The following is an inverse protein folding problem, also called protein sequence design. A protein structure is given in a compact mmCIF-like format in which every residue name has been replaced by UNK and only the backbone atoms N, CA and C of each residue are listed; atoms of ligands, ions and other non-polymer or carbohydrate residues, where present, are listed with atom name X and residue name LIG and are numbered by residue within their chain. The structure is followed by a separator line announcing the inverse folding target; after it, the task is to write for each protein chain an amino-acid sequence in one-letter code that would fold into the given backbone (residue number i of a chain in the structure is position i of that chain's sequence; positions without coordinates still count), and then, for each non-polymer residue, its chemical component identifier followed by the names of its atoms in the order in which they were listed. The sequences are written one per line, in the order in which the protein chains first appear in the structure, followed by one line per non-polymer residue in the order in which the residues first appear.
data_IF_448688757019
#
_entry.id   IF_448688757019
#
_cell.length_a   1.000
_cell.length_b   1.000
_cell.length_c   1.000
_cell.angle_alpha   90.00
_cell.angle_beta   90.00
_cell.angle_gamma   90.00
#
_symmetry.space_group_name_H-M   'P 1'
#
loop_
_entity.id
_entity.type
_entity.pdbx_description
1 polymer ?
#
# COMPACT_ATOMS: atom_id res chain seq x y z
N UNK A 1 -7.94 -17.86 -77.71
CA UNK A 1 -9.75 -17.75 -78.10
C UNK A 1 -9.98 -17.26 -76.50
N UNK A 2 -9.68 -16.12 -76.11
CA UNK A 2 -9.79 -14.75 -76.42
C UNK A 2 -10.94 -14.23 -75.59
N UNK A 3 -11.42 -12.94 -74.80
CA UNK A 3 -10.60 -11.89 -74.64
C UNK A 3 -11.39 -11.22 -73.31
N UNK A 4 -10.58 -10.21 -72.73
CA UNK A 4 -10.96 -8.76 -72.43
C UNK A 4 -12.19 -8.71 -72.19
N UNK A 5 -12.41 -8.07 -70.97
CA UNK A 5 -12.27 -6.55 -70.98
C UNK A 5 -12.12 -6.08 -69.45
N UNK A 6 -11.49 -4.88 -69.07
CA UNK A 6 -11.17 -3.90 -68.19
C UNK A 6 -12.07 -3.00 -67.76
N UNK A 7 -11.58 -3.03 -66.18
CA UNK A 7 -11.44 -0.93 -65.71
C UNK A 7 -10.93 -1.12 -64.31
N UNK A 8 -9.90 -0.36 -64.96
CA UNK A 8 -9.19 0.53 -64.14
C UNK A 8 -9.71 1.58 -63.29
N UNK A 9 -9.33 2.35 -62.08
CA UNK A 9 -9.48 3.58 -61.87
C UNK A 9 -7.72 3.75 -60.63
N UNK A 10 -6.99 4.64 -61.07
CA UNK A 10 -5.63 4.83 -60.36
C UNK A 10 -6.38 6.25 -59.79
N UNK A 11 -5.98 6.79 -58.81
CA UNK A 11 -5.37 8.10 -57.73
C UNK A 11 -4.36 7.95 -57.17
N UNK A 12 -3.95 8.50 -57.71
CA UNK A 12 -2.54 9.59 -57.03
C UNK A 12 -2.66 10.41 -56.72
N UNK A 13 -2.41 11.05 -55.79
CA UNK A 13 -2.69 12.56 -55.08
C UNK A 13 -0.86 13.21 -54.39
N UNK A 14 -0.35 14.03 -55.23
CA UNK A 14 1.07 14.50 -54.82
C UNK A 14 1.02 15.13 -53.77
N UNK A 15 2.32 15.27 -53.57
CA UNK A 15 3.04 16.45 -51.99
C UNK A 15 3.64 17.55 -53.25
N UNK A 16 2.95 18.87 -52.30
CA UNK A 16 3.32 19.62 -52.95
C UNK A 16 4.72 20.54 -51.77
N UNK A 17 5.66 20.93 -52.65
CA UNK A 17 7.21 21.71 -52.40
C UNK A 17 6.66 23.15 -51.87
N UNK A 18 7.93 23.08 -51.03
CA UNK A 18 8.30 24.64 -50.20
C UNK A 18 7.92 26.03 -51.36
N UNK A 19 7.83 26.91 -50.57
CA UNK A 19 8.26 28.27 -50.72
C UNK A 19 8.50 28.93 -49.63
N UNK A 20 9.29 29.81 -49.61
CA UNK A 20 9.86 31.08 -48.30
C UNK A 20 8.80 31.92 -48.91
N UNK A 21 8.89 32.46 -47.57
CA UNK A 21 8.86 34.07 -46.76
C UNK A 21 9.17 34.39 -45.51
N UNK A 22 10.43 34.93 -46.03
CA UNK A 22 11.15 35.60 -45.05
C UNK A 22 10.40 37.28 -44.40
N UNK A 23 10.10 36.93 -42.87
CA UNK A 23 9.51 38.28 -42.21
C UNK A 23 10.81 38.56 -41.04
N UNK A 24 10.96 39.87 -41.24
CA UNK A 24 11.76 40.65 -40.21
C UNK A 24 12.00 40.78 -38.81
N UNK A 25 13.13 40.52 -38.17
CA UNK A 25 13.76 40.84 -36.60
C UNK A 25 12.51 42.25 -36.61
N UNK A 26 11.94 42.33 -35.63
CA UNK A 26 11.29 43.69 -34.54
C UNK A 26 11.96 43.76 -33.13
N UNK A 27 12.67 44.11 -32.55
CA UNK A 27 13.15 44.47 -31.14
C UNK A 27 12.20 45.29 -30.23
N UNK A 28 12.56 44.97 -29.11
CA UNK A 28 11.72 45.75 -27.62
C UNK A 28 10.77 45.47 -27.29
N UNK A 29 10.83 45.03 -26.17
CA UNK A 29 11.21 46.14 -24.64
C UNK A 29 10.99 44.99 -23.64
N UNK A 30 12.14 45.33 -22.91
CA UNK A 30 12.59 45.21 -21.50
C UNK A 30 11.51 45.68 -20.27
N UNK A 31 10.64 44.39 -19.75
CA UNK A 31 10.53 45.42 -18.44
C UNK A 31 10.87 44.20 -17.76
N UNK A 32 11.52 45.22 -16.75
CA UNK A 32 12.33 44.85 -15.36
C UNK A 32 10.86 44.38 -14.11
N UNK A 33 11.59 42.85 -13.59
CA UNK A 33 10.51 42.52 -12.02
C UNK A 33 11.45 41.93 -11.46
N UNK A 34 11.02 43.00 -9.98
CA UNK A 34 11.87 42.88 -9.29
C UNK A 34 12.35 41.71 -8.44
N UNK A 35 13.27 40.97 -8.13
CA UNK A 35 13.69 39.92 -7.08
C UNK A 35 13.70 40.15 -5.77
N UNK A 36 12.26 39.03 -5.46
CA UNK A 36 12.30 39.06 -3.71
C UNK A 36 13.05 37.95 -3.43
N UNK A 37 14.19 38.20 -3.11
CA UNK A 37 15.21 36.91 -2.31
C UNK A 37 14.27 36.95 -0.86
N UNK A 38 13.81 35.46 -0.75
CA UNK A 38 13.42 34.76 0.71
C UNK A 38 14.43 34.05 0.88
N UNK A 39 15.33 34.73 2.52
CA UNK A 39 16.45 34.41 2.67
C UNK A 39 16.30 33.57 3.68
N UNK A 40 16.03 32.64 3.37
CA UNK A 40 16.20 31.02 4.97
C UNK A 40 17.23 30.94 5.35
N UNK A 41 17.70 31.75 6.23
CA UNK A 41 18.68 32.03 7.01
C UNK A 41 18.68 30.73 8.07
N UNK A 42 20.19 29.94 8.19
CA UNK A 42 20.70 28.66 8.78
C UNK A 42 19.41 28.90 10.09
N UNK A 43 19.28 27.57 11.01
CA UNK A 43 18.73 27.56 12.18
C UNK A 43 20.23 26.46 12.64
N UNK A 44 20.56 26.99 13.72
CA UNK A 44 21.42 26.51 14.80
C UNK A 44 20.95 25.71 15.31
N UNK A 45 21.13 23.87 15.77
CA UNK A 45 20.37 23.30 16.44
C UNK A 45 21.30 23.90 17.96
N UNK A 46 20.68 24.55 19.04
CA UNK A 46 20.85 24.52 20.26
C UNK A 46 21.02 23.41 21.23
N UNK A 47 21.54 22.64 21.63
CA UNK A 47 21.80 21.79 22.63
C UNK A 47 21.00 22.63 23.83
N UNK A 48 20.01 22.03 24.75
CA UNK A 48 19.74 21.80 26.10
C UNK A 48 20.22 20.92 26.44
N UNK A 49 20.64 21.42 27.68
CA UNK A 49 20.95 20.55 29.10
C UNK A 49 20.10 20.95 29.83
N UNK A 50 19.87 20.01 30.77
CA UNK A 50 18.97 20.05 31.84
C UNK A 50 19.28 20.84 33.08
N UNK A 51 18.34 21.24 33.85
CA UNK A 51 19.03 22.05 35.50
C UNK A 51 17.81 21.46 36.38
N UNK A 52 17.79 20.60 36.98
CA UNK A 52 16.66 19.89 38.24
C UNK A 52 16.65 21.82 39.08
N UNK A 53 15.15 21.93 39.14
CA UNK A 53 15.10 22.78 40.69
C UNK A 53 13.60 22.43 40.91
N UNK A 54 13.91 21.94 42.75
CA UNK A 54 12.49 20.91 43.30
C UNK A 54 12.06 22.49 43.97
N UNK A 55 10.46 22.07 44.15
CA UNK A 55 9.86 22.79 45.08
C UNK A 55 8.48 22.38 45.11
N UNK A 56 8.37 21.70 46.54
CA UNK A 56 7.08 21.36 47.24
C UNK A 56 6.26 22.31 47.46
N UNK A 57 5.08 22.54 47.06
CA UNK A 57 3.70 23.11 47.90
C UNK A 57 2.58 22.32 47.64
N UNK A 58 2.00 21.91 48.97
CA UNK A 58 1.15 20.96 48.82
C UNK A 58 -0.24 22.23 49.10
N UNK A 59 -1.09 21.83 48.35
CA UNK A 59 -2.65 22.28 48.47
C UNK A 59 -3.86 21.61 48.00
N UNK A 60 -4.53 21.34 48.51
CA UNK A 60 -5.94 20.12 48.72
C UNK A 60 -6.96 21.04 48.33
N UNK A 61 -7.60 20.93 47.42
CA UNK A 61 -9.02 21.15 47.17
C UNK A 61 -9.96 19.90 46.14
N UNK A 62 -11.45 19.45 46.07
CA UNK A 62 -11.83 18.59 45.68
C UNK A 62 -12.28 19.07 44.76
N UNK A 63 -12.67 18.76 43.13
CA UNK A 63 -13.58 18.72 42.18
C UNK A 63 -13.38 17.85 41.09
N UNK A 64 -14.06 16.91 40.88
CA UNK A 64 -15.01 16.38 39.82
C UNK A 64 -14.33 15.75 38.75
N UNK A 65 -14.14 14.26 38.52
CA UNK A 65 -13.66 13.17 37.74
C UNK A 65 -13.77 13.79 36.38
N UNK A 66 -12.99 14.24 35.46
CA UNK A 66 -13.11 13.86 33.74
C UNK A 66 -11.40 13.30 33.61
N UNK A 67 -11.48 11.65 33.96
CA UNK A 67 -10.17 11.36 33.38
C UNK A 67 -10.16 11.00 31.75
N UNK A 68 -9.36 12.32 31.45
CA UNK A 68 -8.87 12.45 30.05
C UNK A 68 -7.15 12.04 30.59
N UNK A 69 -6.89 10.57 31.50
CA UNK A 69 -5.79 10.00 30.82
C UNK A 69 -5.37 9.54 29.88
N UNK A 70 -4.98 10.26 28.55
CA UNK A 70 -4.04 10.31 27.69
C UNK A 70 -2.70 9.95 27.77
N UNK A 71 -2.66 9.02 28.69
CA UNK A 71 -1.23 8.16 29.03
C UNK A 71 -1.24 7.14 28.15
N UNK A 72 -0.41 7.19 26.92
CA UNK A 72 -0.42 6.23 25.67
C UNK A 72 0.05 4.62 25.88
N UNK A 73 -0.66 4.04 27.32
CA UNK A 73 -0.22 2.84 27.84
C UNK A 73 -0.95 2.06 27.21
N UNK A 74 -0.55 1.56 25.71
CA UNK A 74 -1.07 0.61 24.68
C UNK A 74 -1.04 -1.04 25.64
N UNK A 75 -1.33 -1.61 26.41
CA UNK A 75 -1.44 -3.04 26.98
C UNK A 75 -1.59 -4.41 26.07
N UNK A 76 -2.09 -3.95 24.83
CA UNK A 76 -2.62 -4.70 24.14
C UNK A 76 -0.96 -5.21 22.98
N UNK A 77 -0.66 -6.39 23.10
CA UNK A 77 0.62 -6.69 22.14
C UNK A 77 -0.11 -6.96 20.82
N UNK A 78 0.90 -5.89 20.23
CA UNK A 78 0.77 -5.92 18.88
C UNK A 78 0.84 -6.67 17.82
N UNK A 79 1.39 -7.29 18.22
CA UNK A 79 2.11 -9.16 17.06
C UNK A 79 0.93 -10.12 17.23
N UNK A 80 0.17 -10.40 17.88
CA UNK A 80 -0.84 -11.01 18.29
C UNK A 80 -1.78 -11.69 17.13
N UNK A 81 -2.45 -10.13 16.43
CA UNK A 81 -3.32 -10.20 14.91
C UNK A 81 -2.00 -10.62 13.66
N UNK A 82 -1.06 -10.84 13.95
CA UNK A 82 0.38 -11.22 12.75
C UNK A 82 0.35 -12.80 12.79
N UNK A 83 -0.33 -13.54 14.07
CA UNK A 83 -0.09 -14.57 14.21
C UNK A 83 -1.13 -15.76 13.72
N UNK A 84 -2.41 -14.87 13.33
CA UNK A 84 -3.66 -15.66 12.71
C UNK A 84 -4.06 -16.14 13.77
N UNK A 85 -4.15 -16.17 14.93
CA UNK A 85 -4.13 -17.92 15.94
C UNK A 85 -5.44 -18.40 15.79
N UNK A 86 -6.77 -17.48 15.17
CA UNK A 86 -8.04 -17.62 15.10
C UNK A 86 -8.14 -19.08 13.68
N UNK A 87 -6.83 -19.41 12.99
CA UNK A 87 -6.93 -20.29 12.14
C UNK A 87 -6.65 -21.52 12.76
N UNK A 88 -6.23 -21.40 14.13
CA UNK A 88 -6.08 -22.95 14.37
C UNK A 88 -4.22 -23.10 15.19
N UNK A 89 -4.14 -24.02 15.94
CA UNK A 89 -2.95 -24.22 17.10
C UNK A 89 -1.78 -24.69 16.26
N UNK A 90 -1.93 -25.32 15.34
CA UNK A 90 -1.33 -26.49 14.56
C UNK A 90 -0.98 -26.41 13.44
N UNK A 91 -0.43 -25.28 13.15
CA UNK A 91 0.27 -24.69 11.58
C UNK A 91 1.45 -25.63 11.03
N UNK A 92 1.56 -26.10 10.35
CA UNK A 92 2.27 -26.88 9.35
C UNK A 92 3.37 -25.80 8.67
N UNK A 93 4.88 -25.32 9.31
CA UNK A 93 5.17 -24.12 8.70
C UNK A 93 6.38 -24.92 7.65
N UNK A 94 6.21 -24.27 6.99
CA UNK A 94 7.59 -24.45 5.78
C UNK A 94 8.48 -23.49 5.27
N UNK A 95 9.94 -24.27 5.26
CA UNK A 95 10.68 -23.35 5.56
C UNK A 95 11.21 -23.39 3.41
N UNK A 96 12.22 -22.35 3.27
CA UNK A 96 12.40 -22.21 1.66
C UNK A 96 11.43 -20.90 0.87
N UNK A 97 12.33 -20.64 -0.30
CA UNK A 97 11.96 -19.28 -0.70
C UNK A 97 11.98 -19.84 -2.66
N UNK A 98 10.87 -20.00 -3.09
CA UNK A 98 10.60 -20.13 -4.53
C UNK A 98 10.87 -18.21 -5.13
N UNK A 99 11.56 -18.53 -5.94
CA UNK A 99 12.10 -16.78 -6.69
C UNK A 99 11.91 -17.21 -8.06
N UNK A 100 11.01 -16.70 -8.88
CA UNK A 100 11.23 -17.04 -10.12
C UNK A 100 12.12 -15.82 -11.07
N UNK A 101 12.65 -15.99 -12.41
CA UNK A 101 13.29 -15.11 -13.05
C UNK A 101 12.44 -13.88 -13.36
N UNK A 102 13.62 -13.24 -14.22
CA UNK A 102 12.57 -11.93 -14.65
C UNK A 102 12.35 -12.32 -16.09
N UNK A 103 11.08 -11.48 -16.53
CA UNK A 103 10.16 -11.73 -17.74
C UNK A 103 10.15 -13.38 -17.91
N UNK A 104 10.12 -14.69 -17.16
CA UNK A 104 9.90 -15.94 -17.00
C UNK A 104 7.97 -16.12 -17.45
N UNK A 105 7.85 -16.46 -18.33
CA UNK A 105 6.89 -17.05 -18.36
C UNK A 105 6.46 -18.33 -17.82
N UNK A 106 5.50 -18.49 -16.13
CA UNK A 106 4.84 -19.44 -15.95
C UNK A 106 3.51 -19.82 -15.88
N UNK A 107 3.16 -21.19 -15.64
CA UNK A 107 2.07 -21.49 -15.54
C UNK A 107 1.38 -21.71 -13.99
N UNK A 108 0.51 -20.87 -13.83
CA UNK A 108 0.20 -21.05 -12.02
C UNK A 108 -1.33 -21.09 -11.93
N UNK A 109 -2.11 -21.51 -11.00
CA UNK A 109 -3.38 -21.53 -10.18
C UNK A 109 -3.46 -19.97 -9.66
N UNK A 110 -4.72 -19.50 -10.49
CA UNK A 110 -5.55 -18.02 -10.08
C UNK A 110 -6.09 -18.31 -9.01
N UNK A 111 -6.14 -17.38 -8.05
CA UNK A 111 -7.35 -17.09 -7.11
C UNK A 111 -7.87 -15.73 -7.13
N UNK A 112 -8.92 -15.44 -7.19
CA UNK A 112 -9.42 -14.00 -7.92
C UNK A 112 -10.24 -13.82 -6.52
N UNK A 113 -9.81 -13.03 -5.97
CA UNK A 113 -10.19 -12.76 -4.54
C UNK A 113 -11.13 -11.15 -4.69
N UNK A 114 -12.13 -10.55 -4.49
CA UNK A 114 -12.94 -9.16 -4.24
C UNK A 114 -12.05 -8.58 -3.54
N UNK A 115 -12.19 -7.38 -4.20
CA UNK A 115 -11.96 -5.68 -3.26
C UNK A 115 -10.61 -6.33 -2.55
N UNK A 116 -9.29 -7.42 -3.44
CA UNK A 116 -8.10 -7.84 -2.53
C UNK A 116 -7.20 -7.53 -3.64
N UNK A 117 -5.90 -6.13 -3.41
CA UNK A 117 -4.84 -6.20 -4.22
C UNK A 117 -3.64 -6.84 -3.19
N UNK A 118 -3.00 -8.15 -3.75
CA UNK A 118 -2.11 -8.46 -2.50
C UNK A 118 -0.70 -8.10 -3.10
N UNK A 119 0.16 -7.25 -2.40
CA UNK A 119 1.34 -6.53 -2.46
C UNK A 119 2.42 -7.56 -2.04
N UNK A 120 3.74 -7.42 -3.02
CA UNK A 120 5.11 -8.17 -2.26
C UNK A 120 5.07 -7.88 -0.61
N UNK A 121 5.24 -8.73 -0.13
CA UNK A 121 5.96 -9.04 1.27
C UNK A 121 4.98 -8.95 2.38
N UNK A 122 3.17 -8.97 1.88
CA UNK A 122 1.86 -8.93 2.44
C UNK A 122 1.71 -10.33 2.62
N UNK A 123 1.11 -10.25 4.35
CA UNK A 123 0.66 -12.14 4.39
C UNK A 123 -0.71 -12.28 4.07
N UNK A 124 -1.68 -13.03 3.84
CA UNK A 124 -2.66 -13.45 3.11
C UNK A 124 -2.51 -14.82 3.68
N UNK A 125 -4.21 -14.60 4.92
CA UNK A 125 -4.89 -15.80 5.28
C UNK A 125 -5.66 -16.23 4.16
N UNK A 126 -5.86 -17.60 4.37
CA UNK A 126 -7.53 -18.04 3.32
C UNK A 126 -7.58 -19.13 3.64
N UNK A 127 -9.08 -19.59 3.69
CA UNK A 127 -9.39 -20.33 4.25
C UNK A 127 -10.43 -21.39 3.09
N UNK A 128 -9.92 -22.63 2.48
CA UNK A 128 -10.84 -23.09 2.13
C UNK A 128 -11.64 -24.01 2.37
N UNK A 129 -13.22 -24.34 1.49
CA UNK A 129 -13.84 -25.23 2.24
C UNK A 129 -14.09 -26.06 0.51
N UNK A 130 -14.14 -25.72 -0.49
CA UNK A 130 -14.38 -26.52 -2.18
C UNK A 130 -13.44 -27.44 -2.14
N UNK A 131 -13.70 -28.77 -2.30
CA UNK A 131 -13.18 -29.78 -2.85
C UNK A 131 -12.02 -29.91 -3.87
N UNK A 132 -12.48 -28.86 -4.88
CA UNK A 132 -11.46 -28.69 -5.84
C UNK A 132 -10.40 -27.65 -5.16
N UNK A 133 -10.59 -26.38 -4.64
CA UNK A 133 -9.42 -25.87 -4.15
C UNK A 133 -8.57 -25.89 -2.76
N UNK A 134 -9.00 -27.30 -2.17
CA UNK A 134 -8.42 -27.98 -1.14
C UNK A 134 -7.45 -28.92 -2.29
N UNK A 135 -7.83 -29.97 -3.27
CA UNK A 135 -6.95 -30.84 -3.64
C UNK A 135 -5.86 -29.74 -4.67
N UNK A 136 -6.17 -28.23 -5.42
CA UNK A 136 -5.46 -27.59 -6.02
C UNK A 136 -4.50 -27.48 -4.95
N UNK A 137 -4.83 -26.83 -3.46
CA UNK A 137 -3.80 -26.28 -2.66
C UNK A 137 -2.93 -27.46 -2.19
N UNK A 138 -3.56 -28.78 -1.78
CA UNK A 138 -2.46 -29.88 -1.82
C UNK A 138 -1.74 -30.52 -2.61
N UNK A 139 -1.80 -30.05 -3.90
CA UNK A 139 -1.25 -30.69 -5.46
C UNK A 139 0.37 -29.06 -4.83
N UNK A 140 -0.43 -28.28 -4.60
CA UNK A 140 0.77 -27.14 -4.78
C UNK A 140 2.19 -27.45 -3.81
N UNK A 141 1.43 -28.26 -2.61
CA UNK A 141 2.58 -28.77 -1.79
C UNK A 141 3.42 -29.88 -2.35
N UNK A 142 3.22 -30.24 -3.33
CA UNK A 142 3.84 -31.27 -3.88
C UNK A 142 4.89 -30.88 -4.99
N UNK A 143 4.64 -29.42 -5.61
CA UNK A 143 4.97 -28.71 -6.49
C UNK A 143 6.17 -27.55 -6.10
N UNK A 144 5.23 -26.13 -6.08
CA UNK A 144 6.28 -24.65 -5.08
C UNK A 144 5.69 -24.22 -4.52
N UNK A 145 4.77 -24.76 -4.21
CA UNK A 145 3.93 -23.86 -3.09
C UNK A 145 3.51 -22.58 -3.34
N UNK A 146 3.44 -22.44 -4.99
CA UNK A 146 3.07 -20.66 -5.31
C UNK A 146 1.73 -20.76 -6.05
N UNK A 147 0.80 -19.99 -5.49
CA UNK A 147 -0.53 -19.43 -6.35
C UNK A 147 -0.34 -18.30 -7.08
N UNK A 148 -1.09 -17.53 -7.84
CA UNK A 148 -0.96 -16.06 -8.23
C UNK A 148 -2.63 -15.56 -7.94
N UNK A 149 -2.23 -14.28 -7.29
CA UNK A 149 -3.40 -13.89 -6.78
C UNK A 149 -3.90 -12.24 -7.60
N UNK A 150 -5.15 -12.09 -8.21
CA UNK A 150 -5.52 -10.88 -9.03
C UNK A 150 -6.83 -10.43 -8.51
N UNK A 151 -7.19 -9.24 -7.81
CA UNK A 151 -7.77 -8.55 -7.96
C UNK A 151 -9.26 -8.83 -8.74
N UNK A 152 -10.19 -9.33 -8.26
CA UNK A 152 -11.88 -9.78 -8.91
C UNK A 152 -12.22 -8.35 -9.49
N UNK A 153 -12.03 -7.44 -10.24
CA UNK A 153 -13.10 -6.11 -10.36
C UNK A 153 -14.52 -6.63 -10.56
N UNK A 154 -15.52 -5.88 -10.39
CA UNK A 154 -17.11 -5.69 -10.81
C UNK A 154 -17.57 -5.83 -11.97
N UNK A 155 -16.60 -4.77 -12.75
CA UNK A 155 -16.52 -4.85 -14.14
C UNK A 155 -15.88 -5.94 -14.77
N UNK A 156 -16.63 -6.11 -16.03
CA UNK A 156 -16.28 -7.48 -17.28
C UNK A 156 -14.71 -7.00 -17.55
N UNK A 157 -13.84 -6.00 -17.09
CA UNK A 157 -12.52 -5.86 -17.40
C UNK A 157 -11.93 -7.01 -16.27
N UNK A 158 -11.53 -7.65 -16.85
CA UNK A 158 -10.54 -8.47 -16.00
C UNK A 158 -8.86 -7.80 -15.59
N UNK A 159 -8.66 -7.95 -14.62
CA UNK A 159 -7.65 -6.97 -13.62
C UNK A 159 -6.51 -8.10 -14.32
N UNK A 160 -5.55 -7.93 -15.52
CA UNK A 160 -4.19 -8.87 -15.48
C UNK A 160 -3.30 -9.09 -14.66
N UNK A 161 -2.89 -7.81 -14.01
CA UNK A 161 -2.25 -8.04 -12.87
C UNK A 161 -2.31 -8.55 -11.47
N UNK A 162 -1.18 -9.03 -11.13
CA UNK A 162 -1.18 -9.82 -9.63
C UNK A 162 0.08 -9.95 -9.14
N UNK A 163 0.09 -10.73 -7.89
CA UNK A 163 1.32 -11.24 -6.94
C UNK A 163 1.40 -12.77 -6.97
N UNK A 164 2.15 -12.80 -7.18
CA UNK A 164 2.65 -14.44 -6.66
C UNK A 164 2.28 -14.90 -4.97
N UNK A 165 1.89 -15.80 -4.68
CA UNK A 165 1.49 -15.70 -3.16
C UNK A 165 1.86 -17.53 -2.79
N UNK A 166 3.40 -17.08 -2.71
CA UNK A 166 3.95 -18.57 -1.73
C UNK A 166 3.34 -18.91 -0.28
N UNK A 167 2.57 -19.88 0.03
CA UNK A 167 2.02 -20.69 0.78
C UNK A 167 3.14 -21.44 1.81
N UNK A 168 3.24 -20.27 3.32
CA UNK A 168 4.17 -20.52 4.49
C UNK A 168 3.82 -21.52 4.77
N UNK A 169 2.77 -21.55 5.39
CA UNK A 169 1.75 -22.44 6.46
C UNK A 169 0.51 -23.01 6.49
N UNK A 170 0.25 -24.02 6.93
CA UNK A 170 -0.94 -25.05 6.47
C UNK A 170 -1.77 -25.12 7.61
N UNK A 171 -3.00 -25.25 7.69
CA UNK A 171 -3.72 -26.24 9.06
C UNK A 171 -5.30 -26.86 8.20
N UNK A 172 -5.03 -27.66 8.18
CA UNK A 172 -6.08 -28.90 8.02
C UNK A 172 -7.33 -28.93 8.63
N UNK A 173 -8.02 -28.76 9.05
CA UNK A 173 -8.85 -28.71 10.26
C UNK A 173 -9.92 -30.16 10.17
N UNK A 174 -9.83 -31.21 10.88
CA UNK A 174 -10.25 -32.36 10.78
C UNK A 174 -12.05 -32.42 11.02
N UNK A 175 -11.90 -31.88 11.95
CA UNK A 175 -13.68 -30.85 12.49
C UNK A 175 -14.31 -30.61 11.54
N UNK A 176 -14.18 -29.36 11.69
CA UNK A 176 -15.45 -28.31 10.28
C UNK A 176 -14.60 -28.61 9.14
N UNK A 177 -13.92 -29.15 8.15
CA UNK A 177 -13.49 -29.52 7.02
C UNK A 177 -12.88 -28.32 6.64
N UNK A 178 -11.90 -28.34 5.92
CA UNK A 178 -11.41 -27.08 5.25
C UNK A 178 -10.01 -27.44 5.24
N UNK A 179 -9.47 -26.55 4.39
CA UNK A 179 -7.46 -26.31 4.37
C UNK A 179 -7.82 -24.49 4.60
N UNK A 180 -7.01 -24.54 6.10
CA UNK A 180 -6.60 -23.30 6.25
C UNK A 180 -4.82 -22.70 5.82
N UNK A 181 -4.48 -21.62 5.21
CA UNK A 181 -3.27 -21.65 4.88
C UNK A 181 -2.77 -20.18 5.05
N UNK A 182 -1.49 -20.08 5.03
CA UNK A 182 -0.99 -18.44 5.49
C UNK A 182 0.01 -18.42 3.94
N UNK A 183 -0.04 -17.26 3.68
CA UNK A 183 0.98 -16.87 2.26
C UNK A 183 1.23 -15.62 2.04
N UNK A 184 2.45 -15.79 1.60
CA UNK A 184 2.65 -14.32 1.57
C UNK A 184 3.54 -13.84 0.01
N UNK A 185 3.08 -12.54 -0.19
CA UNK A 185 3.47 -12.40 -1.40
C UNK A 185 5.00 -12.09 -1.93
N UNK A 186 4.95 -12.38 -3.09
CA UNK A 186 6.51 -12.49 -3.71
C UNK A 186 6.97 -11.78 -4.83
N UNK A 187 6.49 -12.03 -5.90
CA UNK A 187 6.39 -11.19 -7.47
C UNK A 187 5.62 -10.93 -7.83
N UNK A 188 5.25 -9.65 -8.52
CA UNK A 188 4.35 -9.10 -9.60
C UNK A 188 4.52 -9.81 -11.04
N UNK A 189 3.29 -9.96 -11.53
CA UNK A 189 2.81 -10.96 -12.42
C UNK A 189 2.15 -10.65 -13.82
N UNK A 190 2.10 -10.30 -14.90
CA UNK A 190 0.89 -10.14 -15.77
C UNK A 190 0.60 -11.29 -16.47
N UNK A 191 -0.81 -11.50 -16.74
CA UNK A 191 -1.42 -12.37 -16.88
C UNK A 191 -1.67 -12.56 -18.45
N UNK A 192 -0.97 -13.38 -19.21
CA UNK A 192 -0.85 -13.44 -21.11
C UNK A 192 -2.12 -14.12 -21.01
N UNK A 193 -2.74 -15.36 -20.53
CA UNK A 193 -3.78 -16.06 -20.96
C UNK A 193 -4.01 -16.78 -19.92
N UNK A 194 -5.42 -17.10 -20.29
CA UNK A 194 -5.87 -17.81 -18.99
C UNK A 194 -7.02 -19.33 -19.60
N UNK A 195 -6.81 -20.31 -18.87
CA UNK A 195 -7.86 -21.54 -19.32
C UNK A 195 -8.25 -21.89 -17.94
N UNK A 196 -9.28 -22.28 -17.68
CA UNK A 196 -10.01 -23.17 -16.86
C UNK A 196 -9.95 -24.66 -17.00
N UNK A 197 -9.40 -25.30 -15.92
CA UNK A 197 -9.80 -26.95 -15.70
C UNK A 197 -11.17 -27.28 -15.47
N UNK A 198 -11.65 -28.64 -16.08
CA UNK A 198 -12.62 -28.95 -15.46
C UNK A 198 -13.14 -29.06 -14.18
N UNK A 199 -12.25 -28.90 -13.49
CA UNK A 199 -12.27 -29.23 -11.75
C UNK A 199 -13.02 -27.15 -11.63
N UNK A 200 -13.35 -26.47 -12.93
CA UNK A 200 -13.34 -24.74 -12.52
C UNK A 200 -12.05 -23.98 -11.73
N UNK A 201 -10.74 -24.74 -11.72
CA UNK A 201 -9.63 -24.19 -11.11
C UNK A 201 -9.15 -23.23 -12.27
N UNK A 202 -8.73 -21.98 -12.13
CA UNK A 202 -8.46 -20.94 -13.20
C UNK A 202 -7.30 -21.43 -13.32
N UNK A 203 -6.51 -21.48 -14.20
CA UNK A 203 -4.77 -21.47 -14.84
C UNK A 203 -4.72 -20.32 -15.70
N UNK A 204 -3.54 -19.52 -15.33
CA UNK A 204 -2.96 -18.66 -16.30
C UNK A 204 -1.54 -18.83 -16.47
N UNK A 205 -1.19 -18.04 -18.07
CA UNK A 205 0.72 -18.29 -18.58
C UNK A 205 0.82 -16.73 -17.51
N UNK A 206 1.50 -16.70 -16.81
CA UNK A 206 1.81 -15.82 -16.36
C UNK A 206 3.10 -15.19 -16.24
N UNK A 207 3.21 -13.63 -16.99
CA UNK A 207 4.63 -12.68 -17.16
C UNK A 207 5.21 -12.68 -16.04
N UNK A 208 6.31 -12.92 -15.44
CA UNK A 208 7.11 -12.63 -13.98
C UNK A 208 7.98 -10.99 -14.69
N UNK A 209 7.04 -9.79 -13.41
CA UNK A 209 7.47 -8.08 -13.88
C UNK A 209 8.94 -8.19 -13.41
N UNK A 210 9.48 -7.31 -13.60
CA UNK A 210 10.81 -7.12 -13.48
C UNK A 210 10.20 -5.58 -12.14
N UNK A 211 11.53 -5.47 -11.58
CA UNK A 211 11.45 -4.38 -10.66
C UNK A 211 12.34 -3.22 -10.80
N UNK A 212 12.38 -2.14 -11.29
CA UNK A 212 13.29 -1.50 -11.51
C UNK A 212 13.86 -0.38 -10.18
N UNK A 213 14.65 -0.44 -9.19
CA UNK A 213 15.06 0.73 -9.04
C UNK A 213 16.45 1.09 -9.56
N UNK A 214 16.06 2.22 -10.04
CA UNK A 214 16.42 3.63 -10.72
C UNK A 214 17.62 4.14 -8.90
N UNK A 215 18.26 3.45 -8.53
CA UNK A 215 19.26 3.68 -7.88
C UNK A 215 19.52 5.71 -8.29
N UNK A 216 19.12 6.63 -8.13
CA UNK A 216 19.50 7.67 -8.35
C UNK A 216 20.29 8.02 -9.83
N UNK A 217 19.82 8.83 -10.55
CA UNK A 217 20.66 9.08 -11.60
C UNK A 217 22.13 9.56 -11.39
N UNK A 218 22.81 8.19 -11.49
CA UNK A 218 23.96 8.48 -10.78
C UNK A 218 25.04 8.23 -12.11
N UNK A 219 25.20 9.00 -12.93
CA UNK A 219 26.33 8.71 -13.62
C UNK A 219 27.35 8.03 -13.37
N UNK A 220 27.07 6.99 -13.57
CA UNK A 220 28.35 5.92 -13.14
C UNK A 220 29.50 6.26 -14.27
N UNK A 221 29.58 6.64 -14.80
CA UNK A 221 30.92 7.24 -15.59
C UNK A 221 32.01 7.81 -14.89
N UNK A 222 31.53 8.68 -13.75
CA UNK A 222 32.20 9.16 -12.77
C UNK A 222 32.78 8.70 -11.38
N UNK A 223 31.60 8.07 -10.74
CA UNK A 223 31.87 6.87 -9.93
C UNK A 223 33.15 6.44 -9.53
N UNK A 224 33.99 6.18 -10.64
CA UNK A 224 35.09 5.00 -10.82
C UNK A 224 36.39 5.94 -10.76
N UNK A 225 36.38 7.76 -10.54
CA UNK A 225 37.44 8.40 -10.42
C UNK A 225 37.91 8.49 -8.68
N UNK A 226 37.67 8.22 -7.89
CA UNK A 226 37.76 8.08 -6.91
C UNK A 226 37.38 6.50 -5.62
N UNK A 227 37.99 5.85 -5.42
CA UNK A 227 38.08 4.83 -4.93
C UNK A 227 38.18 4.70 -3.12
N UNK A 228 36.39 5.56 -3.07
CA UNK A 228 35.89 5.52 -1.84
C UNK A 228 35.49 4.74 -1.30
N UNK A 229 35.51 3.88 -0.05
CA UNK A 229 34.66 2.50 0.01
C UNK A 229 33.51 3.45 0.88
N UNK A 230 32.50 3.72 0.30
CA UNK A 230 31.55 4.65 1.28
C UNK A 230 30.85 3.35 2.33
N UNK A 231 31.58 3.10 3.09
CA UNK A 231 31.00 2.55 4.40
C UNK A 231 30.74 3.56 5.55
N UNK A 232 29.34 3.74 5.51
CA UNK A 232 28.45 4.62 6.63
C UNK A 232 27.52 5.36 5.81
N UNK A 233 26.08 5.00 6.54
CA UNK A 233 24.64 5.39 6.34
C UNK A 233 24.75 6.80 5.66
N UNK A 234 25.73 8.10 6.81
CA UNK A 234 25.58 9.43 6.69
C UNK A 234 26.45 10.20 5.83
N UNK A 235 27.23 9.11 4.85
CA UNK A 235 28.32 9.91 3.86
C UNK A 235 27.46 9.75 2.50
N UNK A 236 25.90 9.42 2.08
CA UNK A 236 25.60 9.60 0.58
C UNK A 236 25.46 11.09 0.18
N UNK A 237 25.09 11.59 1.33
CA UNK A 237 24.77 13.22 1.05
C UNK A 237 25.57 13.83 0.49
N UNK A 238 26.97 13.90 0.84
CA UNK A 238 28.19 14.49 0.29
C UNK A 238 28.19 13.94 -1.24
N UNK A 239 28.50 12.76 -1.55
CA UNK A 239 28.75 12.60 -3.28
C UNK A 239 27.84 13.34 -4.19
N UNK A 240 26.17 13.96 -3.87
CA UNK A 240 25.23 14.48 -4.26
C UNK A 240 25.40 15.53 -4.56
N UNK A 241 26.46 16.32 -3.51
CA UNK A 241 26.98 18.00 -3.46
C UNK A 241 27.75 18.30 -4.61
N UNK A 242 28.69 16.69 -5.15
CA UNK A 242 29.62 16.83 -5.97
C UNK A 242 29.27 17.76 -7.23
N UNK A 243 27.90 16.57 -7.77
CA UNK A 243 27.19 16.78 -9.10
C UNK A 243 26.27 17.94 -9.32
N UNK A 244 25.87 18.67 -8.30
CA UNK A 244 24.84 19.54 -8.39
C UNK A 244 25.53 20.61 -9.28
N UNK A 245 26.65 20.90 -9.66
CA UNK A 245 27.23 22.07 -10.83
C UNK A 245 27.64 21.68 -12.05
N UNK A 246 26.87 20.03 -12.37
CA UNK A 246 27.64 19.66 -13.73
C UNK A 246 26.31 19.25 -14.58
N UNK A 247 25.08 19.06 -13.99
CA UNK A 247 23.35 19.08 -14.58
C UNK A 247 23.14 20.40 -15.07
N UNK A 248 22.21 20.47 -16.53
CA UNK A 248 21.49 21.58 -16.86
C UNK A 248 20.13 21.92 -15.89
N UNK A 249 19.66 20.88 -15.22
CA UNK A 249 18.73 21.49 -13.78
C UNK A 249 19.16 21.52 -12.81
N UNK A 250 17.90 22.49 -11.84
CA UNK A 250 18.32 22.19 -10.67
C UNK A 250 18.46 21.37 -9.71
N UNK A 251 18.89 21.46 -8.79
CA UNK A 251 19.06 20.41 -7.55
C UNK A 251 17.42 19.93 -7.02
N UNK A 252 16.79 20.36 -6.92
CA UNK A 252 15.23 20.18 -6.40
C UNK A 252 15.01 19.27 -7.29
N UNK A 253 15.29 18.96 -8.51
CA UNK A 253 14.97 18.35 -9.66
C UNK A 253 15.07 16.48 -9.17
N UNK A 254 16.40 16.93 -9.04
CA UNK A 254 16.79 15.83 -8.62
C UNK A 254 16.71 14.93 -6.89
N UNK A 255 16.40 15.52 -6.27
CA UNK A 255 15.81 15.33 -5.37
C UNK A 255 14.20 14.78 -4.85
N UNK A 256 13.40 15.17 -6.38
CA UNK A 256 11.93 14.58 -6.59
C UNK A 256 12.51 13.49 -6.80
N UNK A 257 13.20 12.89 -7.84
CA UNK A 257 13.76 11.47 -7.94
C UNK A 257 14.34 10.56 -6.47
N UNK A 258 14.99 11.03 -5.87
CA UNK A 258 15.75 10.47 -4.78
C UNK A 258 14.76 9.50 -3.96
N UNK A 259 15.24 8.00 -3.77
CA UNK A 259 14.65 7.30 -3.30
C UNK A 259 14.56 7.30 -1.92
N UNK A 260 15.65 7.88 -0.99
CA UNK A 260 15.90 8.76 -0.06
C UNK A 260 15.31 9.72 0.90
N UNK A 261 15.32 11.01 -0.54
CA UNK A 261 14.67 12.06 0.27
C UNK A 261 12.86 12.03 -0.18
N UNK A 262 12.54 11.07 -0.57
CA UNK A 262 11.10 10.97 -0.94
C UNK A 262 10.52 9.66 0.26
N UNK A 263 11.65 9.17 0.83
CA UNK A 263 10.88 7.92 2.02
C UNK A 263 11.02 9.25 3.24
N UNK A 264 11.91 9.90 3.07
CA UNK A 264 12.40 10.83 4.46
C UNK A 264 11.12 11.52 4.13
N UNK A 265 10.24 12.34 3.34
CA UNK A 265 8.71 13.15 2.84
C UNK A 265 7.83 12.50 3.57
N UNK A 266 7.76 11.21 2.78
CA UNK A 266 6.64 10.04 3.13
C UNK A 266 6.84 10.03 4.98
N UNK A 267 8.01 9.54 5.11
CA UNK A 267 8.29 9.27 6.87
C UNK A 267 7.52 10.76 7.74
N UNK A 268 8.07 11.77 7.40
CA UNK A 268 7.76 13.36 7.90
C UNK A 268 6.12 13.39 7.59
N UNK A 269 5.05 13.01 6.68
CA UNK A 269 3.75 13.43 6.62
C UNK A 269 3.20 12.09 7.48
N UNK A 270 3.47 10.52 7.34
CA UNK A 270 3.15 9.60 7.88
C UNK A 270 3.13 10.24 9.31
N UNK A 271 4.25 10.60 10.41
CA UNK A 271 4.04 11.62 11.58
C UNK A 271 3.18 12.59 11.64
N UNK A 272 2.61 13.22 11.12
CA UNK A 272 1.41 14.09 11.34
C UNK A 272 0.26 14.11 11.50
N UNK A 273 -0.39 12.18 10.54
CA UNK A 273 -1.32 11.65 10.82
C UNK A 273 -1.47 11.54 12.28
N UNK A 274 -0.63 10.23 12.49
CA UNK A 274 -0.24 10.11 14.29
C UNK A 274 0.78 8.97 14.50
N UNK A 275 1.03 8.37 15.38
CA UNK A 275 1.57 7.33 15.54
C UNK A 275 1.27 5.96 14.83
N UNK A 276 0.27 6.55 13.78
CA UNK A 276 -0.69 5.48 13.45
C UNK A 276 0.61 4.15 12.60
N UNK A 277 1.98 4.75 12.44
CA UNK A 277 2.87 3.73 11.45
C UNK A 277 3.58 3.82 12.31
N UNK A 278 3.92 2.35 13.10
CA UNK A 278 5.46 2.65 13.86
C UNK A 278 6.47 2.65 12.90
N UNK A 279 6.97 3.75 12.51
CA UNK A 279 8.35 3.69 11.80
C UNK A 279 9.49 2.61 11.86
N UNK A 280 9.58 2.43 13.30
CA UNK A 280 10.99 1.02 13.33
C UNK A 280 10.27 0.01 12.44
N UNK A 281 9.23 0.13 12.31
CA UNK A 281 8.91 -1.54 11.48
C UNK A 281 9.11 -1.30 10.06
N UNK A 282 8.86 -0.64 9.72
CA UNK A 282 9.15 0.21 8.01
C UNK A 282 10.71 -0.31 7.84
N UNK A 283 10.47 -1.41 6.18
CA UNK A 283 11.93 -1.22 6.34
C UNK A 283 12.72 -0.32 5.66
N UNK A 284 14.11 -0.02 5.54
CA UNK A 284 15.16 0.69 4.87
C UNK A 284 15.14 0.61 3.35
N UNK A 285 15.11 -0.57 2.67
CA UNK A 285 15.20 -1.03 1.56
C UNK A 285 14.01 -0.33 0.61
N UNK A 286 14.19 0.88 -0.33
CA UNK A 286 12.97 1.21 -0.83
C UNK A 286 11.98 0.50 -1.51
N UNK A 287 12.39 -0.10 -2.29
CA UNK A 287 11.66 -1.09 -2.68
C UNK A 287 10.37 -1.68 -1.72
N UNK A 288 11.04 -2.35 -0.76
CA UNK A 288 10.28 -2.99 0.64
C UNK A 288 9.45 -2.03 0.88
N UNK A 289 10.20 -0.59 1.27
CA UNK A 289 9.48 0.30 1.63
C UNK A 289 7.95 0.33 1.35
N UNK A 290 7.73 0.99 -0.26
CA UNK A 290 6.67 1.32 -1.22
C UNK A 290 5.61 0.26 -0.58
N UNK A 291 6.12 -0.92 -1.17
CA UNK A 291 4.86 -2.07 -0.81
C UNK A 291 4.50 -2.03 0.57
N UNK A 292 5.77 -1.70 1.49
CA UNK A 292 4.52 -2.01 3.05
C UNK A 292 3.68 -1.09 3.17
N UNK A 293 4.44 0.36 2.34
CA UNK A 293 3.27 1.31 2.63
C UNK A 293 2.16 1.39 1.65
N UNK A 294 2.17 1.21 0.70
CA UNK A 294 0.88 0.69 -0.37
C UNK A 294 -0.16 -0.35 0.47
N UNK A 295 0.44 -1.42 0.74
CA UNK A 295 -0.29 -2.35 2.22
C UNK A 295 -0.77 -1.30 3.30
N UNK A 296 -0.37 -0.77 3.81
CA UNK A 296 -0.66 0.14 4.91
C UNK A 296 -2.10 1.35 4.76
N UNK A 297 -2.00 1.83 3.16
CA UNK A 297 -2.93 2.98 3.35
C UNK A 297 -4.03 2.60 2.81
N UNK A 298 -5.29 2.74 3.35
CA UNK A 298 -7.03 2.30 3.25
C UNK A 298 -7.25 3.20 1.62
N UNK A 299 -6.07 2.60 0.45
CA UNK A 299 -6.91 3.23 -1.08
C UNK A 299 -8.03 2.46 -1.64
N UNK A 300 -8.28 2.85 -2.83
CA UNK A 300 -9.39 2.09 -2.94
C UNK A 300 -8.60 1.15 -4.27
N UNK A 301 -9.21 -0.06 -4.57
CA UNK A 301 -8.76 -1.10 -5.74
C UNK A 301 -7.57 -0.75 -6.64
N UNK A 302 -8.62 0.44 -7.56
CA UNK A 302 -7.61 0.81 -9.11
C UNK A 302 -6.72 1.75 -8.79
N UNK A 303 -6.29 2.40 -7.36
CA UNK A 303 -4.67 3.19 -7.36
C UNK A 303 -4.10 1.96 -6.37
N UNK A 304 -4.22 1.07 -6.02
CA UNK A 304 -4.08 -0.30 -5.66
C UNK A 304 -3.23 -0.61 -6.35
N UNK A 305 -4.16 -1.20 -7.80
CA UNK A 305 -4.00 -2.08 -8.67
C UNK A 305 -2.49 -1.10 -9.83
N UNK A 306 -2.90 0.74 -9.81
CA UNK A 306 -1.75 1.01 -10.42
C UNK A 306 -0.46 1.12 -9.78
N UNK A 307 -0.62 1.18 -8.53
CA UNK A 307 0.47 1.17 -7.58
C UNK A 307 1.34 -0.31 -7.73
N UNK A 308 0.49 -1.46 -7.69
CA UNK A 308 0.95 -2.57 -7.87
C UNK A 308 2.25 -2.40 -9.29
N UNK A 309 1.05 -1.76 -10.77
CA UNK A 309 1.04 -2.00 -11.91
C UNK A 309 2.66 -1.18 -12.19
N UNK A 310 3.19 -0.21 -11.61
CA UNK A 310 4.41 0.42 -11.43
C UNK A 310 5.52 -0.10 -11.25
N UNK A 311 6.53 -0.30 -12.15
CA UNK A 311 7.95 -1.15 -12.24
C UNK A 311 9.00 -0.18 -11.57
N UNK A 312 8.72 0.67 -11.63
CA UNK A 312 9.96 1.65 -10.43
C UNK A 312 9.83 1.72 -9.45
N UNK A 313 10.19 1.80 -8.48
CA UNK A 313 10.80 2.77 -7.11
C UNK A 313 9.67 3.98 -6.80
N UNK A 314 10.95 4.55 -7.78
CA UNK A 314 11.16 5.87 -7.42
C UNK A 314 9.74 6.46 -7.75
N UNK A 315 8.90 6.06 -8.97
CA UNK A 315 7.17 5.79 -8.92
C UNK A 315 6.57 5.94 -8.34
N UNK A 316 6.42 4.65 -7.62
CA UNK A 316 6.02 4.95 -7.04
C UNK A 316 5.90 5.23 -5.13
N UNK A 317 7.09 5.18 -4.86
CA UNK A 317 7.01 6.18 -3.74
C UNK A 317 6.50 7.84 -4.20
N UNK A 318 6.57 8.47 -5.22
CA UNK A 318 5.97 9.86 -5.18
C UNK A 318 4.68 9.89 -5.76
N UNK A 319 3.92 8.67 -6.29
CA UNK A 319 2.55 8.70 -6.12
C UNK A 319 2.34 8.06 -4.91
N UNK A 320 2.67 7.41 -4.08
CA UNK A 320 1.93 7.35 -2.45
C UNK A 320 2.58 8.63 -1.61
N UNK A 321 3.37 9.43 -2.24
CA UNK A 321 3.56 10.90 -1.89
C UNK A 321 2.11 11.39 -1.51
N UNK A 322 2.42 11.59 -3.03
CA UNK A 322 0.47 12.83 -3.54
C UNK A 322 -0.51 12.24 -2.98
N UNK A 323 -0.62 10.97 -2.72
CA UNK A 323 -2.07 10.41 -2.27
C UNK A 323 -1.63 11.04 -0.70
N UNK A 324 -0.58 10.36 -0.38
CA UNK A 324 -0.77 10.58 1.46
C UNK A 324 -1.06 12.29 1.40
N UNK A 325 -0.57 13.01 1.08
CA UNK A 325 -0.87 14.70 1.25
C UNK A 325 -2.12 14.84 0.95
N UNK A 326 -2.59 14.40 -0.26
CA UNK A 326 -3.61 14.83 -0.99
C UNK A 326 -5.41 14.53 -0.29
N UNK A 327 -5.27 13.18 0.50
CA UNK A 327 -6.44 12.10 1.00
C UNK A 327 -6.30 12.85 2.06
N UNK A 328 -8.00 13.54 2.67
CA UNK A 328 -7.79 14.05 4.19
C UNK A 328 -8.93 12.66 4.89
N UNK A 329 -9.72 12.56 4.69
CA UNK A 329 -11.31 11.61 4.67
C UNK A 329 -11.41 10.46 4.11
N UNK A 330 -11.85 9.38 5.05
CA UNK A 330 -12.42 8.41 4.13
C UNK A 330 -14.20 8.36 4.38
N UNK A 331 -14.63 8.06 3.27
CA UNK A 331 -16.53 7.97 3.27
C UNK A 331 -16.93 6.80 2.69
N UNK A 332 -17.29 6.24 3.30
CA UNK A 332 -18.43 5.27 2.51
C UNK A 332 -18.53 5.22 1.36
N UNK A 333 -18.06 3.99 0.76
CA UNK A 333 -18.13 3.50 -1.33
C UNK A 333 -19.25 3.51 -1.51
N UNK A 334 -20.73 3.13 -1.13
CA UNK A 334 -21.80 3.30 -1.55
C UNK A 334 -22.30 5.09 -1.52
N UNK A 335 -22.73 5.34 -0.32
CA UNK A 335 -23.57 6.46 -0.60
C UNK A 335 -22.73 8.01 -0.46
N UNK A 336 -21.50 7.93 -0.19
CA UNK A 336 -19.57 9.07 0.61
C UNK A 336 -20.55 9.38 1.50
N UNK A 337 -20.86 9.13 2.60
CA UNK A 337 -21.01 10.29 3.91
C UNK A 337 -20.04 9.62 4.43
N UNK A 338 -19.45 10.86 5.17
CA UNK A 338 -17.86 10.66 5.55
C UNK A 338 -18.13 9.62 7.01
N UNK A 339 -16.90 9.14 7.04
CA UNK A 339 -16.72 7.54 8.00
C UNK A 339 -15.68 7.91 8.87
N UNK A 340 -14.27 8.17 8.76
CA UNK A 340 -13.34 9.29 9.65
C UNK A 340 -12.07 10.18 9.06
N UNK A 341 -11.74 10.73 9.75
CA UNK A 341 -10.46 11.51 9.33
C UNK A 341 -9.20 10.68 9.67
N UNK A 342 -8.34 10.73 8.69
CA UNK A 342 -6.80 9.97 8.46
C UNK A 342 -5.93 9.94 9.96
N UNK A 343 -6.58 10.93 10.85
CA UNK A 343 -6.08 10.85 12.07
C UNK A 343 -6.31 10.01 13.21
N UNK A 344 -6.99 9.72 12.85
CA UNK A 344 -8.03 8.89 13.91
C UNK A 344 -7.49 6.90 13.30
N UNK A 345 -6.87 6.65 12.29
CA UNK A 345 -5.61 5.71 12.00
C UNK A 345 -4.51 5.18 12.73
N UNK A 346 -4.78 4.22 13.49
CA UNK A 346 -3.75 3.71 14.62
C UNK A 346 -4.01 2.23 14.00
N UNK A 347 -2.42 1.53 14.72
CA UNK A 347 -1.57 0.09 14.54
C UNK A 347 -2.43 -0.21 15.74
N UNK A 348 -3.25 -1.28 15.66
CA UNK A 348 -2.96 -2.42 16.59
C UNK A 348 -2.55 -3.45 16.01
N UNK A 349 -1.70 -3.82 14.85
CA UNK A 349 -0.78 -4.93 14.74
C UNK A 349 0.49 -4.12 14.29
N UNK A 350 1.93 -5.10 14.55
CA UNK A 350 2.95 -5.12 14.28
C UNK A 350 3.19 -4.41 12.81
N UNK A 351 2.06 -5.13 11.57
CA UNK A 351 2.58 -4.77 10.56
C UNK A 351 2.11 -3.24 10.18
N UNK A 352 1.23 -2.44 11.17
CA UNK A 352 0.37 -1.31 10.30
C UNK A 352 -1.12 -1.30 10.87
N UNK A 353 -1.34 -0.21 10.43
CA UNK A 353 -3.07 0.31 10.54
C UNK A 353 -3.89 -1.16 9.85
N UNK A 354 -3.20 -1.41 9.01
CA UNK A 354 -4.11 -1.88 7.83
C UNK A 354 -3.26 -3.37 7.86
N UNK A 355 -4.41 -4.77 7.70
CA UNK A 355 -3.79 -6.44 7.78
C UNK A 355 -5.38 -6.94 7.34
N UNK A 356 -5.06 -7.84 6.15
CA UNK A 356 -5.88 -9.15 5.67
C UNK A 356 -6.07 -10.12 6.78
N UNK A 357 -7.75 -10.40 6.96
CA UNK A 357 -7.97 -11.63 7.74
C UNK A 357 -8.99 -12.45 6.90
N UNK A 358 -9.18 -13.48 7.27
CA UNK A 358 -10.07 -14.32 6.63
C UNK A 358 -10.97 -14.52 7.82
N UNK A 359 -12.46 -14.53 7.38
CA UNK A 359 -13.48 -14.81 8.51
C UNK A 359 -13.97 -16.02 8.14
N UNK A 360 -14.78 -16.75 8.94
CA UNK A 360 -15.26 -18.03 8.94
C UNK A 360 -15.77 -18.50 7.42
N UNK A 361 -16.78 -17.60 6.98
CA UNK A 361 -16.65 -18.00 5.69
C UNK A 361 -15.64 -18.14 4.28
N UNK A 362 -14.59 -18.01 4.60
CA UNK A 362 -13.27 -18.07 3.97
C UNK A 362 -13.35 -16.69 3.09
N UNK A 363 -13.96 -15.84 3.25
CA UNK A 363 -13.98 -14.00 3.09
C UNK A 363 -12.41 -13.37 3.80
N UNK A 364 -11.71 -13.21 2.38
CA UNK A 364 -11.17 -11.79 3.10
C UNK A 364 -11.19 -10.77 3.36
N UNK A 365 -10.54 -10.24 4.20
CA UNK A 365 -11.12 -8.69 4.89
C UNK A 365 -9.82 -8.09 5.02
N UNK A 366 -9.23 -6.75 3.93
CA UNK A 366 -8.39 -6.16 4.17
C UNK A 366 -8.88 -4.73 5.40
N UNK A 367 -8.77 -5.46 6.77
CA UNK A 367 -8.95 -4.36 7.97
C UNK A 367 -8.25 -3.68 8.75
N UNK A 368 -8.47 -2.17 8.12
CA UNK A 368 -7.77 -1.34 9.09
C UNK A 368 -8.30 -0.72 10.36
N UNK A 369 -7.87 -0.12 11.30
CA UNK A 369 -7.88 -0.17 12.35
C UNK A 369 -7.89 1.77 12.76
N UNK A 370 -8.92 2.02 13.25
CA UNK A 370 -9.79 3.72 13.58
C UNK A 370 -9.84 3.67 15.15
N UNK A 371 -10.20 4.92 15.92
CA UNK A 371 -10.03 5.28 17.01
C UNK A 371 -11.77 5.61 16.89
N UNK A 372 -12.35 6.78 16.01
CA UNK A 372 -12.94 7.01 16.23
C UNK A 372 -13.83 6.78 14.70
N UNK A 373 -15.46 6.95 14.62
CA UNK A 373 -15.65 7.06 13.12
C UNK A 373 -17.49 7.99 13.20
N UNK A 374 -17.91 8.21 12.48
CA UNK A 374 -18.81 8.80 12.23
C UNK A 374 -20.08 8.07 11.23
N UNK A 375 -20.94 8.25 11.24
CA UNK A 375 -22.15 7.72 10.32
C UNK A 375 -22.12 6.28 10.35
N UNK A 376 -21.43 5.47 11.65
CA UNK A 376 -22.10 4.32 11.98
C UNK A 376 -23.05 3.68 12.85
N UNK A 377 -23.55 2.62 13.14
CA UNK A 377 -24.34 2.25 13.36
C UNK A 377 -23.91 0.87 13.78
N UNK A 378 -24.25 0.16 14.99
CA UNK A 378 -23.60 -1.57 15.28
C UNK A 378 -24.97 -2.27 15.26
N UNK A 379 -25.03 -3.47 14.82
CA UNK A 379 -25.94 -4.38 15.19
C UNK A 379 -25.47 -5.71 15.74
N UNK A 380 -26.70 -6.02 16.43
CA UNK A 380 -26.28 -7.51 16.87
C UNK A 380 -25.67 -7.75 18.57
N UNK A 381 -25.32 -8.39 19.31
CA UNK A 381 -25.15 -8.76 20.26
C UNK A 381 -22.58 -8.79 20.09
N UNK A 382 -22.43 -8.49 21.15
CA UNK A 382 -21.13 -8.59 21.07
C UNK A 382 -20.49 -10.30 20.57
N UNK A 383 -19.68 -10.58 20.01
CA UNK A 383 -19.02 -11.77 19.62
C UNK A 383 -17.57 -11.84 19.70
N UNK A 384 -17.48 -13.16 20.40
CA UNK A 384 -15.94 -14.03 20.54
C UNK A 384 -15.18 -14.43 19.63
N UNK A 385 -16.55 -15.19 18.69
CA UNK A 385 -16.23 -16.06 17.53
C UNK A 385 -15.24 -15.29 17.00
N UNK A 386 -14.19 -16.11 16.59
CA UNK A 386 -13.29 -15.60 15.32
C UNK A 386 -12.81 -14.28 15.19
N UNK A 387 -12.50 -14.08 16.54
CA UNK A 387 -12.06 -12.64 16.92
C UNK A 387 -10.85 -12.48 16.29
N UNK A 388 -10.38 -11.34 15.90
CA UNK A 388 -8.85 -11.20 14.98
C UNK A 388 -7.81 -10.70 15.85
N UNK A 389 -8.70 -9.73 16.66
CA UNK A 389 -7.82 -9.14 18.39
C UNK A 389 -8.11 -9.82 19.15
N UNK A 390 -7.06 -10.35 19.76
CA UNK A 390 -7.56 -11.64 20.67
C UNK A 390 -7.69 -10.72 22.57
N UNK A 391 -8.93 -11.14 22.64
CA UNK A 391 -9.29 -10.37 24.22
C UNK A 391 -10.49 -8.95 23.72
N UNK A 392 -10.69 -8.79 22.47
CA UNK A 392 -11.54 -8.44 21.75
C UNK A 392 -13.02 -8.71 21.28
N UNK A 393 -14.41 -8.13 21.96
CA UNK A 393 -15.18 -8.77 21.24
C UNK A 393 -15.58 -7.84 20.06
N UNK A 394 -16.13 -8.46 18.99
CA UNK A 394 -16.56 -7.56 17.64
C UNK A 394 -18.25 -7.41 17.52
N UNK A 395 -18.74 -6.56 16.98
CA UNK A 395 -19.99 -6.26 16.62
C UNK A 395 -19.79 -6.02 15.46
N UNK A 396 -21.00 -6.31 14.54
CA UNK A 396 -21.14 -5.95 13.03
C UNK A 396 -21.29 -4.42 13.47
N UNK A 397 -20.72 -3.76 12.12
CA UNK A 397 -20.78 -2.28 11.74
C UNK A 397 -21.33 -1.78 10.36
N UNK A 398 -22.49 -0.97 10.80
CA UNK A 398 -23.01 -0.49 9.13
C UNK A 398 -23.14 0.70 9.09
N UNK A 399 -22.98 1.53 7.53
CA UNK A 399 -23.03 3.11 7.49
C UNK A 399 -24.91 3.08 8.06
N UNK A 400 -24.97 4.37 8.73
CA UNK A 400 -26.03 4.99 8.78
C UNK A 400 -27.03 5.34 7.81
N UNK A 401 -26.42 5.52 6.96
CA UNK A 401 -27.24 5.94 5.66
C UNK A 401 -27.86 4.90 4.90
N UNK A 402 -26.69 3.65 4.26
CA UNK A 402 -26.90 3.26 3.50
C UNK A 402 -27.24 1.75 3.51
N UNK A 403 -26.71 1.12 5.04
CA UNK A 403 -26.75 0.28 5.62
C UNK A 403 -25.53 -0.84 4.84
N UNK A 404 -25.16 -0.31 3.92
CA UNK A 404 -23.61 -0.96 3.54
C UNK A 404 -23.04 -1.79 4.69
N UNK A 405 -22.56 -2.46 5.16
CA UNK A 405 -21.74 -3.45 5.81
C UNK A 405 -20.16 -2.53 5.73
N UNK A 406 -19.73 -2.04 7.34
CA UNK A 406 -18.65 -1.09 6.83
C UNK A 406 -17.35 -1.74 7.68
N UNK A 407 -17.91 -2.70 8.39
CA UNK A 407 -16.52 -3.71 9.29
C UNK A 407 -17.38 -4.10 10.51
N UNK A 408 -16.30 -3.61 11.55
CA UNK A 408 -16.71 -4.33 13.10
C UNK A 408 -16.31 -3.43 14.17
N UNK A 409 -17.29 -3.00 15.02
CA UNK A 409 -16.62 -2.48 16.60
C UNK A 409 -16.18 -3.25 16.95
N UNK A 410 -14.87 -3.24 17.91
CA UNK A 410 -14.05 -4.54 18.96
C UNK A 410 -14.18 -3.38 20.18
N UNK A 411 -14.69 -4.03 21.33
CA UNK A 411 -14.98 -3.90 22.71
C UNK A 411 -13.97 -5.00 23.64
N UNK A 412 -13.17 -4.40 24.22
CA UNK A 412 -12.17 -5.21 25.40
C UNK A 412 -12.78 -6.11 26.09
N UNK A 413 -12.67 -6.94 25.93
CA UNK A 413 -13.13 -8.13 26.97
C UNK A 413 -13.08 -7.91 28.64
N UNK A 414 -11.53 -7.13 28.83
CA UNK A 414 -10.85 -6.95 30.19
C UNK A 414 -10.94 -5.68 30.72
N UNK A 415 -10.75 -5.20 31.58
CA UNK A 415 -10.67 -3.27 32.00
C UNK A 415 -9.17 -2.81 31.61
N UNK A 416 -7.95 -4.19 31.80
CA UNK A 416 -6.67 -3.83 31.29
C UNK A 416 -6.14 -3.48 30.48
N UNK A 417 -7.38 -3.83 29.48
CA UNK A 417 -6.97 -3.50 27.79
C UNK A 417 -6.93 -2.58 27.50
N UNK A 418 -6.21 -1.63 26.40
CA UNK A 418 -6.07 -0.35 26.40
C UNK A 418 -5.93 -0.70 24.51
N UNK A 419 -7.00 -0.09 23.31
CA UNK A 419 -8.03 0.60 23.69
C UNK A 419 -9.05 -0.19 24.33
N UNK A 420 -9.70 0.73 25.36
CA UNK A 420 -11.29 -0.05 25.50
C UNK A 420 -12.00 -0.45 24.56
N UNK A 421 -12.04 0.91 23.35
CA UNK A 421 -12.67 -0.04 21.74
C UNK A 421 -12.21 0.64 20.71
N UNK A 422 -12.34 0.25 19.68
CA UNK A 422 -12.16 0.91 18.70
C UNK A 422 -12.84 -0.14 17.39
N UNK A 423 -12.53 0.68 16.19
CA UNK A 423 -13.43 -0.06 14.91
C UNK A 423 -12.02 -0.59 13.94
N UNK A 424 -12.36 -1.76 13.09
CA UNK A 424 -11.55 -2.85 12.40
C UNK A 424 -12.67 -2.23 11.07
N UNK A 425 -12.33 -1.17 10.40
CA UNK A 425 -13.26 -1.00 9.02
C UNK A 425 -12.76 -1.90 7.84
N UNK A 426 -13.27 -2.58 7.14
CA UNK A 426 -13.26 -3.37 5.53
C UNK A 426 -12.90 -2.01 4.70
N UNK A 427 -11.65 -2.23 4.18
CA UNK A 427 -11.47 -1.30 2.65
C UNK A 427 -12.64 -1.00 1.66
N UNK A 428 -12.61 -2.28 1.60
CA UNK A 428 -13.45 -2.28 0.24
C UNK A 428 -14.85 -1.28 0.68
N UNK A 429 -15.20 -1.42 2.14
CA UNK A 429 -16.28 -0.17 2.51
C UNK A 429 -16.15 1.12 2.18
N UNK A 430 -15.14 1.66 2.36
CA UNK A 430 -14.64 3.25 2.09
C UNK A 430 -13.70 3.31 1.33
N UNK A 431 -13.63 4.91 0.68
CA UNK A 431 -12.99 5.78 -0.33
C UNK A 431 -12.18 6.64 0.20
N UNK A 432 -10.95 6.79 -0.11
CA UNK A 432 -10.57 8.49 0.17
C UNK A 432 -11.29 9.47 -0.41
N UNK A 433 -11.70 10.32 0.05
CA UNK A 433 -11.54 11.65 -0.47
C UNK A 433 -10.36 12.41 -0.43
N UNK A 434 -10.01 12.34 -1.91
CA UNK A 434 -9.09 13.10 -2.20
C UNK A 434 -9.14 14.61 -3.08
N UNK A 435 -8.61 15.57 -2.12
CA UNK A 435 -8.87 17.06 -3.05
C UNK A 435 -8.20 17.06 -3.82
N UNK A 436 -8.98 17.67 -5.25
CA UNK A 436 -8.24 18.02 -6.59
C UNK A 436 -7.92 19.62 -6.28
N UNK A 437 -6.70 19.73 -6.24
CA UNK A 437 -5.86 20.80 -6.66
C UNK A 437 -6.78 21.69 -7.44
N UNK A 438 -6.81 22.87 -7.54
CA UNK A 438 -7.93 23.57 -7.68
C UNK A 438 -6.81 24.96 -9.19
N UNK A 439 -5.81 23.93 -9.21
CA UNK A 439 -4.67 24.42 -9.91
C UNK A 439 -4.19 23.30 -10.71
N UNK A 440 -5.46 23.65 -11.89
CA UNK A 440 -4.89 22.99 -13.60
C UNK A 440 -5.62 24.29 -14.81
N UNK A 441 -5.55 25.28 -14.61
CA UNK A 441 -5.32 25.71 -15.86
C UNK A 441 -3.90 26.49 -16.48
#
# INVERSE_FOLDING_TARGET
MADEENNHDDIEIAEPSTSDESISDDESDDEEFDDAVDDWGDIDIVEVAGEHDDDEQDTSQESQQDDDDDSNDHNFDPSLPVHHQYLGSNLEEFTGRTVFEEDQVIQLPILRLPSLVLFPGEMLPLHFYMPNQVNMVRNLFRTNRTLGVVNLKHSNQQCRYGTTAEIISVHADELEGGISVKSIGRQRFYIKSTRRQSDGILLANVEIMKESSQSAIQNQSYARRKGFVISKPGCRNRALSTYKNLSPHPSWLYEMYNEDILIQRIKKELLQWNNAFNLSNLPDEPTRFSYKLANGLPLDDNIRVELLTLNCTVYRLQKELDLICRYTMLSCSTCQSPITDKKNIFSMSMNGPMSSFVNPGGYVHDTFTVRKVSNIVTIGQKSLQYSWFPGYAWTIAQCSSCHQHMGWKFTATKHSLNPKQFYGLTRSSVQPVITLDSTTV
#
